data_IF_488741048791
#
_entry.id   IF_488741048791
#
_cell.length_a   1.000
_cell.length_b   1.000
_cell.length_c   1.000
_cell.angle_alpha   90.00
_cell.angle_beta   90.00
_cell.angle_gamma   90.00
#
_symmetry.space_group_name_H-M   'P 1'
#
loop_
_entity.id
_entity.type
_entity.pdbx_description
1 polymer ?
#
# COMPACT_ATOMS: atom_id res chain seq x y z
N UNK A 1 58.38 12.45 0.64
CA UNK A 1 57.63 13.07 0.08
C UNK A 1 55.90 12.57 -0.16
N UNK A 2 54.77 12.32 0.58
CA UNK A 2 53.60 11.52 0.47
C UNK A 2 53.41 12.40 -1.27
N UNK A 3 52.61 11.27 -1.84
CA UNK A 3 51.89 10.94 -3.30
C UNK A 3 50.57 11.69 -2.81
N UNK A 4 49.69 12.62 -2.41
CA UNK A 4 48.63 13.03 -2.38
C UNK A 4 47.90 12.26 -3.49
N UNK A 5 47.42 11.01 -3.25
CA UNK A 5 46.38 10.61 -4.29
C UNK A 5 45.10 11.30 -4.63
N UNK A 6 44.85 11.20 -6.31
CA UNK A 6 43.48 12.12 -6.18
C UNK A 6 42.50 11.50 -6.00
N UNK A 7 41.35 12.15 -5.79
CA UNK A 7 39.89 12.00 -5.20
C UNK A 7 39.66 10.28 -6.88
N UNK A 8 40.11 10.80 -7.91
CA UNK A 8 39.85 9.71 -9.23
C UNK A 8 40.18 8.68 -9.03
N UNK A 9 41.44 8.84 -8.67
CA UNK A 9 42.50 7.56 -8.02
C UNK A 9 42.04 6.32 -7.00
N UNK A 10 41.79 7.28 -5.85
CA UNK A 10 41.09 6.91 -4.79
C UNK A 10 39.58 6.16 -4.90
N UNK A 11 38.69 6.77 -6.30
CA UNK A 11 37.15 6.39 -6.77
C UNK A 11 37.95 5.08 -7.55
N UNK A 12 39.15 4.84 -8.03
CA UNK A 12 39.35 3.69 -9.42
C UNK A 12 39.95 2.87 -8.40
N UNK A 13 40.75 2.81 -7.75
CA UNK A 13 41.30 1.54 -6.27
C UNK A 13 40.14 1.23 -5.42
N UNK A 14 38.90 2.25 -5.68
CA UNK A 14 37.80 1.18 -4.54
C UNK A 14 36.78 0.82 -5.68
N UNK A 15 37.15 0.56 -7.01
CA UNK A 15 36.17 0.00 -8.12
C UNK A 15 37.36 -1.07 -8.84
N UNK A 16 37.99 -1.35 -8.15
CA UNK A 16 39.40 -1.99 -8.67
C UNK A 16 39.12 -3.62 -7.90
N UNK A 17 38.67 -3.58 -6.77
CA UNK A 17 38.07 -4.93 -6.47
C UNK A 17 36.30 -5.45 -6.46
N UNK A 18 36.03 -4.20 -7.08
CA UNK A 18 34.09 -4.83 -7.61
C UNK A 18 34.23 -5.92 -8.34
N UNK A 19 34.27 -7.11 -8.75
CA UNK A 19 34.11 -7.83 -9.73
C UNK A 19 32.98 -7.74 -9.70
N UNK A 20 32.14 -7.83 -10.85
CA UNK A 20 30.89 -7.74 -11.28
C UNK A 20 30.24 -8.77 -11.42
N UNK A 21 29.36 -9.48 -10.55
CA UNK A 21 29.12 -10.65 -10.22
C UNK A 21 27.97 -10.86 -11.51
N UNK A 22 28.33 -11.50 -12.86
CA UNK A 22 27.17 -11.65 -13.54
C UNK A 22 26.03 -12.00 -13.50
N UNK A 23 26.25 -13.18 -12.80
CA UNK A 23 24.97 -14.16 -12.47
C UNK A 23 24.09 -13.31 -11.30
N UNK A 24 24.77 -12.36 -10.13
CA UNK A 24 24.04 -11.52 -9.23
C UNK A 24 23.16 -10.33 -10.06
N UNK A 25 23.94 -9.59 -11.14
CA UNK A 25 23.28 -8.77 -11.84
C UNK A 25 22.05 -9.24 -12.64
N UNK A 26 22.22 -10.17 -13.34
CA UNK A 26 21.19 -11.53 -13.97
C UNK A 26 19.83 -11.75 -13.22
N UNK A 27 20.08 -11.68 -11.90
CA UNK A 27 19.31 -12.36 -10.87
C UNK A 27 18.31 -10.82 -10.60
N UNK A 28 19.44 -9.42 -10.17
CA UNK A 28 18.55 -8.26 -9.81
C UNK A 28 17.92 -8.06 -10.80
N UNK A 29 18.15 -8.12 -12.09
CA UNK A 29 17.02 -7.59 -13.66
C UNK A 29 16.22 -8.47 -13.29
N UNK A 30 16.04 -9.90 -13.33
CA UNK A 30 14.59 -11.00 -13.37
C UNK A 30 14.15 -9.84 -12.15
N UNK A 31 14.48 -9.95 -10.91
CA UNK A 31 13.81 -8.72 -9.79
C UNK A 31 12.87 -8.11 -10.14
N UNK A 32 13.54 -7.20 -10.80
CA UNK A 32 13.61 -5.66 -10.76
C UNK A 32 12.35 -5.89 -12.29
N UNK A 33 12.32 -6.71 -13.26
CA UNK A 33 11.74 -6.92 -14.55
C UNK A 33 10.34 -7.18 -13.86
N UNK A 34 10.46 -8.24 -12.47
CA UNK A 34 8.60 -9.07 -12.47
C UNK A 34 8.24 -7.82 -11.81
N UNK A 35 9.14 -6.44 -10.93
CA UNK A 35 8.65 -5.12 -10.45
C UNK A 35 8.14 -4.60 -11.28
N UNK A 36 8.38 -4.43 -12.66
CA UNK A 36 8.16 -3.64 -13.45
C UNK A 36 6.89 -3.89 -14.36
N UNK A 37 6.48 -5.38 -14.32
CA UNK A 37 5.85 -6.25 -15.06
C UNK A 37 4.56 -5.87 -14.19
N UNK A 38 4.56 -6.11 -12.80
CA UNK A 38 3.30 -5.68 -11.79
C UNK A 38 3.16 -4.38 -11.83
N UNK A 39 3.95 -3.22 -11.52
CA UNK A 39 3.76 -2.49 -11.65
C UNK A 39 3.06 -1.48 -12.49
N UNK A 40 3.40 -2.22 -14.42
CA UNK A 40 2.87 -1.67 -15.08
C UNK A 40 1.31 -1.64 -15.09
N UNK A 41 0.92 -3.27 -14.39
CA UNK A 41 -0.28 -3.40 -14.72
C UNK A 41 -1.46 -2.98 -13.53
N UNK A 42 -0.70 -3.02 -12.49
CA UNK A 42 -1.09 -2.23 -11.09
C UNK A 42 -1.71 -0.57 -11.77
N UNK A 43 -0.64 0.23 -12.35
CA UNK A 43 -0.61 1.57 -12.42
C UNK A 43 -1.56 1.58 -13.89
N UNK A 44 -1.79 0.66 -14.74
CA UNK A 44 -2.36 1.35 -16.31
C UNK A 44 -4.49 0.64 -15.87
N UNK A 45 -5.19 1.87 -15.74
CA UNK A 45 -6.73 1.20 -15.40
C UNK A 45 -6.96 0.13 -16.95
N UNK A 46 -6.80 0.25 -18.00
CA UNK A 46 -6.84 -0.49 -18.97
C UNK A 46 -6.41 -1.93 -19.33
N UNK A 47 -5.58 -2.27 -18.72
CA UNK A 47 -4.44 -2.91 -18.58
C UNK A 47 -5.17 -3.67 -18.13
N UNK A 48 -5.61 -5.62 -18.78
CA UNK A 48 -6.20 -6.51 -18.91
C UNK A 48 -5.05 -7.94 -18.05
N UNK A 49 -4.07 -7.83 -17.98
CA UNK A 49 -3.15 -8.55 -17.16
C UNK A 49 -2.45 -9.75 -18.55
N UNK A 50 -3.03 -9.35 -20.05
CA UNK A 50 -2.27 -10.64 -20.94
C UNK A 50 -0.63 -10.42 -21.09
N UNK A 51 -0.59 -8.65 -20.94
CA UNK A 51 0.85 -8.76 -21.16
C UNK A 51 2.03 -9.23 -20.00
N UNK A 52 1.40 -8.86 -18.69
CA UNK A 52 2.33 -10.09 -17.36
C UNK A 52 1.98 -11.34 -17.87
N UNK A 53 0.91 -12.27 -18.11
CA UNK A 53 0.99 -13.28 -18.01
C UNK A 53 1.52 -13.84 -18.94
N UNK A 54 1.80 -13.24 -20.08
CA UNK A 54 2.70 -13.86 -21.21
C UNK A 54 4.18 -13.54 -20.87
N UNK A 55 4.49 -12.96 -20.55
CA UNK A 55 5.67 -12.24 -20.18
C UNK A 55 6.14 -13.41 -19.20
N UNK A 56 5.52 -14.03 -17.88
CA UNK A 56 5.52 -14.85 -16.86
C UNK A 56 5.62 -15.77 -17.39
N UNK A 57 4.77 -16.49 -18.20
CA UNK A 57 4.18 -17.89 -18.96
C UNK A 57 5.64 -18.20 -19.79
N UNK A 58 6.53 -17.25 -20.65
CA UNK A 58 7.43 -16.70 -21.41
C UNK A 58 8.51 -17.23 -20.89
N UNK A 59 8.66 -16.81 -19.35
CA UNK A 59 10.05 -16.84 -18.80
C UNK A 59 10.51 -18.57 -18.82
N UNK A 60 11.96 -18.59 -18.34
CA UNK A 60 12.51 -19.65 -18.63
C UNK A 60 12.33 -20.27 -17.05
N UNK A 61 12.16 -21.75 -16.89
CA UNK A 61 11.82 -22.27 -15.51
C UNK A 61 12.42 -21.60 -14.22
N UNK A 62 13.83 -21.83 -14.71
CA UNK A 62 14.73 -21.17 -13.46
C UNK A 62 14.78 -19.71 -13.52
N UNK A 63 14.46 -19.22 -14.27
CA UNK A 63 14.24 -17.57 -13.87
C UNK A 63 12.97 -17.37 -13.30
N UNK A 64 11.90 -17.89 -13.28
CA UNK A 64 10.24 -18.20 -12.62
C UNK A 64 10.59 -17.44 -11.39
N UNK A 65 11.42 -18.00 -10.45
CA UNK A 65 11.31 -18.20 -9.08
C UNK A 65 11.93 -16.22 -8.61
N UNK A 66 13.06 -15.94 -9.80
CA UNK A 66 13.39 -14.39 -9.17
C UNK A 66 12.41 -13.56 -9.96
N UNK A 67 11.56 -13.54 -10.88
CA UNK A 67 10.44 -13.01 -11.50
C UNK A 67 9.05 -12.85 -10.66
N UNK A 68 8.91 -13.93 -10.19
CA UNK A 68 7.83 -14.21 -8.74
C UNK A 68 8.26 -13.51 -7.65
N UNK A 69 9.37 -13.22 -7.39
CA UNK A 69 10.07 -12.38 -6.36
C UNK A 69 9.86 -10.72 -6.28
N UNK A 70 9.60 -10.52 -7.82
CA UNK A 70 9.32 -9.21 -8.48
C UNK A 70 8.29 -8.65 -8.36
N UNK A 71 7.20 -9.48 -8.98
CA UNK A 71 5.82 -9.84 -8.77
C UNK A 71 5.20 -9.77 -7.12
N UNK A 72 5.63 -10.65 -6.44
CA UNK A 72 5.02 -10.28 -5.01
C UNK A 72 5.43 -9.61 -3.97
N UNK A 73 6.73 -8.77 -4.47
CA UNK A 73 7.44 -7.65 -3.71
C UNK A 73 6.44 -6.33 -3.94
N UNK A 74 6.04 -6.55 -5.42
CA UNK A 74 4.86 -5.33 -5.71
C UNK A 74 3.57 -5.52 -5.41
N UNK A 75 3.55 -6.33 -5.40
CA UNK A 75 2.27 -6.93 -4.18
C UNK A 75 2.16 -6.16 -3.40
N UNK A 76 2.97 -6.56 -2.04
CA UNK A 76 3.12 -6.44 -1.16
C UNK A 76 3.21 -5.00 -0.66
N UNK A 77 3.69 -4.50 -1.29
CA UNK A 77 4.12 -2.67 -1.32
C UNK A 77 3.07 -1.92 -1.86
N UNK A 78 2.23 -2.74 -2.28
CA UNK A 78 0.50 -2.12 -3.11
C UNK A 78 -0.50 -2.27 -2.09
N UNK A 79 -0.46 -3.49 -1.07
CA UNK A 79 -1.59 -3.76 -0.11
C UNK A 79 -1.27 -2.60 1.55
N UNK A 80 -2.23 -1.26 1.14
CA UNK A 80 -2.40 -0.60 2.13
C UNK A 80 -3.89 -0.27 2.35
N UNK A 81 -4.19 0.33 3.28
CA UNK A 81 -5.22 0.63 4.08
C UNK A 81 -6.18 1.90 3.01
N UNK A 82 -7.46 1.42 2.02
CA UNK A 82 -7.86 2.19 1.33
C UNK A 82 -8.52 3.29 1.33
N UNK A 83 -7.94 4.93 0.69
CA UNK A 83 -8.87 5.63 1.04
C UNK A 83 -9.97 6.62 0.61
N UNK A 84 -10.45 5.32 -0.71
CA UNK A 84 -11.71 5.32 -1.12
C UNK A 84 -12.58 4.52 -1.54
N UNK A 85 -13.68 4.11 -1.91
CA UNK A 85 -14.32 2.50 -2.44
C UNK A 85 -13.61 1.77 -3.71
N UNK A 86 -13.03 3.33 -4.39
CA UNK A 86 -12.18 3.12 -5.70
C UNK A 86 -11.17 2.20 -5.75
N UNK A 87 -10.72 1.28 -4.87
CA UNK A 87 -9.54 0.36 -4.52
C UNK A 87 -9.77 -1.29 -5.11
N UNK A 88 -11.20 -1.73 -5.10
CA UNK A 88 -11.55 -2.86 -5.24
C UNK A 88 -10.99 -3.37 -6.88
N UNK A 89 -10.68 -2.30 -7.65
CA UNK A 89 -10.53 -2.75 -8.96
C UNK A 89 -8.43 -2.92 -8.77
N UNK A 90 -7.79 -2.19 -7.97
CA UNK A 90 -6.68 -2.74 -7.73
C UNK A 90 -6.20 -3.81 -6.53
N UNK A 91 -7.26 -4.15 -5.76
CA UNK A 91 -6.97 -5.39 -5.48
C UNK A 91 -7.51 -6.66 -5.93
N UNK A 92 -8.11 -6.05 -6.96
CA UNK A 92 -8.32 -7.49 -7.83
C UNK A 92 -6.89 -7.66 -9.53
N UNK A 93 -6.47 -6.42 -9.29
CA UNK A 93 -5.92 -6.87 -9.90
C UNK A 93 -4.24 -6.76 -9.65
N UNK A 94 -4.28 -6.95 -8.16
CA UNK A 94 -3.42 -7.44 -7.20
C UNK A 94 -3.42 -9.21 -7.00
N UNK A 95 -4.68 -9.28 -6.89
CA UNK A 95 -5.42 -11.07 -6.86
C UNK A 95 -4.53 -11.70 -8.11
N UNK A 96 -5.20 -11.00 -9.44
CA UNK A 96 -4.63 -11.65 -10.42
C UNK A 96 -3.28 -12.02 -10.81
N UNK A 97 -2.25 -11.10 -10.21
CA UNK A 97 -0.95 -11.58 -10.29
C UNK A 97 -0.69 -12.39 -9.41
N UNK A 98 -1.08 -12.63 -7.89
CA UNK A 98 -1.09 -13.76 -7.07
C UNK A 98 -1.49 -15.14 -7.89
N UNK A 99 -2.79 -15.27 -8.29
CA UNK A 99 -2.74 -16.22 -9.40
C UNK A 99 -2.18 -16.82 -10.49
N UNK A 100 -1.58 -15.57 -10.79
CA UNK A 100 -0.31 -15.65 -12.11
C UNK A 100 1.07 -16.71 -11.33
N UNK A 101 1.69 -16.35 -10.18
CA UNK A 101 2.15 -16.81 -9.60
C UNK A 101 2.11 -17.89 -8.96
N UNK A 102 1.09 -18.30 -8.59
CA UNK A 102 1.28 -19.14 -7.51
C UNK A 102 -0.02 -20.33 -7.78
N UNK A 103 -0.91 -19.83 -8.47
CA UNK A 103 -2.34 -20.36 -8.64
C UNK A 103 -3.63 -19.85 -7.97
N UNK A 104 -4.52 -19.72 -8.84
CA UNK A 104 -5.98 -19.54 -7.97
C UNK A 104 -6.47 -19.85 -6.83
N UNK A 105 -5.96 -21.31 -6.19
CA UNK A 105 -6.60 -21.84 -5.41
C UNK A 105 -5.51 -21.89 -4.14
N UNK A 106 -4.23 -21.24 -4.32
CA UNK A 106 -3.40 -20.35 -3.27
C UNK A 106 -3.57 -20.08 -2.21
N UNK A 107 -3.12 -20.02 -1.52
CA UNK A 107 -3.14 -19.47 0.31
C UNK A 107 -3.06 -17.77 -0.20
N UNK A 108 -2.31 -17.50 -0.33
CA UNK A 108 -2.05 -16.43 -1.27
C UNK A 108 -2.56 -15.82 -1.86
N UNK A 109 -3.26 -16.35 -3.02
CA UNK A 109 -5.01 -15.83 -3.83
C UNK A 109 -5.68 -15.55 -2.76
N UNK A 110 -6.13 -16.64 -2.39
CA UNK A 110 -7.26 -16.76 -1.10
C UNK A 110 -7.03 -15.78 -0.19
N UNK A 111 -6.00 -15.25 0.77
CA UNK A 111 -5.66 -13.99 1.31
C UNK A 111 -5.82 -12.86 1.01
N UNK A 112 -5.30 -12.57 -0.30
CA UNK A 112 -5.32 -11.19 -1.15
C UNK A 112 -7.02 -11.06 -1.26
N UNK A 113 -7.98 -12.00 -1.38
CA UNK A 113 -9.30 -12.08 -1.40
C UNK A 113 -9.87 -11.47 0.11
N UNK A 114 -9.20 -12.29 1.12
CA UNK A 114 -9.78 -11.39 2.72
C UNK A 114 -9.38 -9.96 2.41
N UNK A 115 -8.25 -9.96 2.34
CA UNK A 115 -7.70 -9.05 2.44
C UNK A 115 -8.70 -7.60 1.65
N UNK A 116 -8.81 -8.14 0.21
CA UNK A 116 -9.86 -7.14 -0.27
C UNK A 116 -11.38 -6.93 0.79
N UNK A 117 -11.82 -8.07 1.20
CA UNK A 117 -13.02 -7.79 1.97
C UNK A 117 -13.09 -7.36 3.29
N UNK A 118 -12.08 -7.47 3.65
CA UNK A 118 -11.38 -6.25 4.93
C UNK A 118 -11.12 -5.20 4.56
N UNK A 119 -10.48 -4.85 3.90
CA UNK A 119 -10.58 -3.26 2.71
C UNK A 119 -12.03 -2.71 2.99
N UNK A 120 -12.83 -3.97 2.31
CA UNK A 120 -14.65 -3.32 1.90
C UNK A 120 -15.09 -2.50 3.37
N UNK A 121 -14.85 -3.74 4.51
CA UNK A 121 -15.44 -3.58 5.77
C UNK A 121 -14.58 -2.25 6.78
N UNK A 122 -13.28 -1.79 6.46
CA UNK A 122 -12.66 -1.00 6.77
C UNK A 122 -13.56 0.58 6.44
N UNK A 123 -13.62 0.48 4.79
CA UNK A 123 -14.07 1.72 4.26
C UNK A 123 -16.02 1.86 5.32
N UNK A 124 -16.69 0.87 5.32
CA UNK A 124 -17.65 1.08 5.49
C UNK A 124 -17.75 1.25 7.40
N UNK A 125 -16.99 0.60 8.00
CA UNK A 125 -16.27 1.43 9.44
C UNK A 125 -16.30 3.04 9.70
N UNK A 126 -15.40 3.53 8.69
CA UNK A 126 -15.01 4.99 8.16
C UNK A 126 -16.09 5.48 8.74
N UNK A 127 -16.93 5.30 7.48
CA UNK A 127 -18.34 6.00 7.44
C UNK A 127 -19.38 6.08 8.26
N UNK A 128 -19.20 4.67 9.28
CA UNK A 128 -20.24 4.94 9.85
C UNK A 128 -19.61 5.52 11.39
N UNK A 129 -17.95 5.42 11.34
CA UNK A 129 -17.37 6.37 12.30
C UNK A 129 -18.02 7.89 12.29
N UNK A 130 -17.71 8.40 11.09
CA UNK A 130 -18.46 9.62 10.57
C UNK A 130 -19.74 10.37 11.05
N UNK A 131 -20.76 9.13 10.78
CA UNK A 131 -22.34 9.18 11.17
C UNK A 131 -22.28 9.11 12.55
N UNK A 132 -21.73 8.58 13.62
CA UNK A 132 -21.95 8.40 14.57
C UNK A 132 -21.46 9.99 15.15
N UNK A 133 -20.12 10.47 14.85
CA UNK A 133 -19.37 11.49 15.24
C UNK A 133 -20.01 12.38 15.29
N UNK A 134 -20.81 12.89 13.73
CA UNK A 134 -21.41 13.83 13.97
C UNK A 134 -22.71 14.04 14.73
N UNK A 135 -23.58 13.05 15.03
CA UNK A 135 -24.45 12.76 15.93
C UNK A 135 -24.21 13.13 17.31
N UNK A 136 -23.30 12.58 17.75
CA UNK A 136 -22.69 12.53 19.13
C UNK A 136 -22.52 13.92 19.09
N UNK A 137 -21.98 14.61 18.25
CA UNK A 137 -20.84 16.21 18.53
C UNK A 137 -22.10 17.44 18.01
N UNK A 138 -23.44 16.52 17.63
CA UNK A 138 -24.47 17.64 17.05
C UNK A 138 -25.17 18.44 18.50
N UNK A 139 -25.35 17.75 19.58
CA UNK A 139 -26.11 18.72 20.37
C UNK A 139 -24.99 19.78 20.88
N UNK A 140 -23.78 19.06 21.59
CA UNK A 140 -22.91 20.16 21.89
C UNK A 140 -22.22 21.59 20.78
N UNK A 141 -22.70 21.37 19.47
CA UNK A 141 -22.71 22.22 18.53
C UNK A 141 -24.30 23.18 18.54
N UNK A 142 -24.94 22.70 19.10
CA UNK A 142 -26.21 23.46 19.03
C UNK A 142 -26.39 24.22 20.38
N UNK A 143 -25.51 23.78 21.31
CA UNK A 143 -25.47 24.26 22.58
C UNK A 143 -24.59 25.75 22.10
N UNK A 144 -23.13 25.67 21.49
CA UNK A 144 -22.07 25.92 21.33
C UNK A 144 -23.02 27.44 20.12
N UNK A 145 -23.53 27.11 19.32
CA UNK A 145 -24.27 27.99 18.63
C UNK A 145 -25.09 28.84 19.49
N UNK A 146 -25.99 28.58 20.40
CA UNK A 146 -27.12 29.05 21.01
C UNK A 146 -26.48 30.10 22.13
N UNK A 147 -25.02 29.65 22.43
CA UNK A 147 -24.26 30.60 23.66
C UNK A 147 -23.87 31.84 23.08
N UNK A 148 -23.27 31.73 21.32
CA UNK A 148 -22.71 32.62 20.78
C UNK A 148 -23.66 33.39 20.74
N UNK A 149 -25.10 33.22 20.07
CA UNK A 149 -26.48 34.06 19.54
C UNK A 149 -26.44 34.93 21.15
N UNK A 150 -26.13 34.17 22.22
CA UNK A 150 -26.83 35.52 23.65
C UNK A 150 -25.52 35.96 23.46
N UNK A 151 -24.49 35.70 23.17
CA UNK A 151 -23.51 36.88 23.74
C UNK A 151 -23.07 38.10 22.68
N UNK A 152 -22.95 37.80 21.20
CA UNK A 152 -22.76 38.71 20.00
C UNK A 152 -24.19 39.24 19.11
N UNK A 153 -25.09 38.38 19.37
CA UNK A 153 -26.25 38.70 18.75
C UNK A 153 -26.34 37.95 17.35
N UNK A 154 -25.00 37.31 17.12
CA UNK A 154 -24.94 36.33 15.76
C UNK A 154 -24.26 35.24 15.88
N UNK A 155 -24.85 34.00 15.45
CA UNK A 155 -24.28 33.00 15.56
C UNK A 155 -23.56 33.36 13.95
N UNK A 156 -22.16 33.11 14.02
CA UNK A 156 -21.01 33.19 12.78
C UNK A 156 -21.77 32.07 12.05
N UNK A 157 -22.00 32.00 10.88
CA UNK A 157 -22.20 30.53 9.75
C UNK A 157 -21.32 29.74 9.29
N UNK A 158 -20.54 29.43 10.64
CA UNK A 158 -19.84 27.81 10.79
C UNK A 158 -20.45 26.65 10.80
N UNK A 159 -20.15 25.89 9.95
CA UNK A 159 -20.43 24.83 9.68
C UNK A 159 -19.97 23.98 10.82
N UNK A 160 -20.85 22.58 11.32
CA UNK A 160 -19.77 21.75 12.34
C UNK A 160 -18.87 21.02 11.58
N UNK A 161 -18.64 21.04 10.68
CA UNK A 161 -17.75 20.93 9.93
C UNK A 161 -16.27 21.25 9.90
N UNK A 162 -16.67 22.82 10.27
CA UNK A 162 -15.64 23.37 10.31
C UNK A 162 -15.32 24.00 12.07
N UNK A 163 -15.83 23.19 12.99
CA UNK A 163 -15.87 22.75 14.23
C UNK A 163 -14.27 22.56 14.52
N UNK A 164 -13.22 23.12 15.05
CA UNK A 164 -12.07 23.02 15.50
C UNK A 164 -12.32 21.47 16.21
N UNK A 165 -13.46 21.19 17.52
CA UNK A 165 -13.30 20.54 18.36
C UNK A 165 -13.97 19.25 17.11
N UNK A 166 -14.96 19.66 16.92
CA UNK A 166 -15.18 18.26 15.58
C UNK A 166 -14.07 17.69 14.98
N UNK A 167 -13.47 18.11 14.66
CA UNK A 167 -11.97 18.10 13.71
C UNK A 167 -11.52 17.30 14.22
N UNK A 168 -11.07 17.68 15.68
CA UNK A 168 -10.46 16.43 16.54
C UNK A 168 -11.03 15.52 17.23
N UNK A 169 -12.22 15.53 17.43
CA UNK A 169 -12.59 14.11 18.02
C UNK A 169 -12.89 13.81 16.86
N UNK A 170 -13.20 13.85 15.77
CA UNK A 170 -12.91 12.91 13.91
C UNK A 170 -11.57 12.29 13.94
N UNK A 171 -10.93 13.19 13.55
CA UNK A 171 -9.08 12.70 13.69
C UNK A 171 -8.65 11.64 15.03
N UNK A 172 -9.04 11.72 16.31
CA UNK A 172 -9.16 11.18 17.42
C UNK A 172 -9.77 9.83 16.84
N UNK A 173 -10.28 9.81 16.40
CA UNK A 173 -11.38 8.23 16.19
C UNK A 173 -10.94 7.78 14.88
N UNK A 174 -10.69 8.66 13.80
CA UNK A 174 -10.33 7.84 12.93
C UNK A 174 -8.75 7.47 12.79
N UNK A 175 -7.97 7.95 13.76
CA UNK A 175 -6.31 7.37 13.46
C UNK A 175 -6.29 6.01 14.84
N UNK A 176 -7.15 6.14 15.65
CA UNK A 176 -7.37 4.59 16.32
C UNK A 176 -8.47 3.32 15.33
N UNK A 177 -9.34 4.44 14.70
CA UNK A 177 -9.76 2.59 13.63
C UNK A 177 -8.57 2.36 12.89
N UNK A 178 -7.68 3.47 12.39
CA UNK A 178 -6.90 2.96 11.29
C UNK A 178 -6.27 2.14 11.60
N UNK A 179 -5.46 2.44 13.04
CA UNK A 179 -4.48 1.70 14.01
C UNK A 179 -4.66 0.43 13.95
N UNK A 180 -5.87 0.12 14.67
CA UNK A 180 -5.91 -1.30 14.76
C UNK A 180 -6.65 -2.14 13.58
N UNK A 181 -6.86 -1.80 12.17
CA UNK A 181 -7.31 -2.15 11.11
C UNK A 181 -5.52 -2.37 10.10
N UNK A 182 -4.83 -1.57 10.60
CA UNK A 182 -3.37 -1.13 10.04
C UNK A 182 -3.05 -2.28 10.60
N UNK A 183 -3.20 -2.66 11.97
CA UNK A 183 -2.39 -3.71 12.81
C UNK A 183 -2.85 -5.26 12.11
N UNK A 184 -3.92 -5.16 12.12
CA UNK A 184 -4.33 -6.77 10.79
C UNK A 184 -4.09 -6.73 9.89
N UNK A 185 -3.90 -5.53 8.87
CA UNK A 185 -3.50 -5.74 7.91
C UNK A 185 -2.01 -6.06 7.91
N UNK A 186 -1.58 -5.64 8.93
CA UNK A 186 0.33 -5.98 8.91
C UNK A 186 0.15 -7.90 9.40
N UNK A 187 -0.41 -8.03 9.91
CA UNK A 187 -0.27 -9.38 10.00
C UNK A 187 -0.54 -10.82 8.33
N UNK A 188 -1.53 -10.00 8.00
CA UNK A 188 -1.91 -10.11 6.31
C UNK A 188 -0.58 -10.20 5.48
N UNK A 189 0.11 -9.20 5.88
CA UNK A 189 1.31 -8.56 4.89
C UNK A 189 2.75 -9.46 5.54
N UNK A 190 2.38 -9.91 6.79
CA UNK A 190 3.69 -10.74 6.97
C UNK A 190 3.49 -12.13 6.91
N UNK A 191 2.25 -12.59 6.50
CA UNK A 191 1.62 -13.98 6.26
C UNK A 191 2.25 -14.22 4.65
N UNK A 192 1.90 -12.85 3.74
CA UNK A 192 1.89 -12.80 2.23
C UNK A 192 3.43 -13.00 2.28
N UNK A 193 4.31 -12.31 3.09
CA UNK A 193 5.82 -12.43 2.60
C UNK A 193 6.38 -13.94 2.84
N UNK A 194 6.15 -14.53 4.30
CA UNK A 194 6.33 -15.55 4.47
C UNK A 194 6.10 -16.58 3.37
N UNK A 195 5.08 -16.72 2.71
CA UNK A 195 4.27 -17.85 1.57
C UNK A 195 5.18 -17.39 0.50
N UNK A 196 5.58 -16.00 -0.01
CA UNK A 196 6.86 -15.92 -0.86
C UNK A 196 8.07 -15.69 -0.60
N UNK A 197 8.60 -16.33 0.25
CA UNK A 197 9.86 -16.51 0.80
C UNK A 197 10.56 -15.03 0.89
N UNK A 198 9.92 -13.74 0.93
CA UNK A 198 10.17 -12.74 0.94
C UNK A 198 11.46 -11.80 1.90
N UNK A 199 11.92 -12.98 2.52
CA UNK A 199 12.67 -12.19 3.77
C UNK A 199 14.06 -11.81 2.84
N UNK A 200 14.58 -10.32 3.44
CA UNK A 200 16.22 -9.89 3.88
C UNK A 200 16.75 -10.96 3.84
#
# INVERSE_FOLDING_TARGET
MSLLKSAWEIALERTEGIEADPEKIRQDNLVNEGRRLAGSYLTDPEADGTSVAKSYASAAQEDKPLLKKGLASTILLNVALPQSPDFEERIGKMQHLAELIDGAESESSQLLKQIGQFMGKYIEARDSLLERARQQYQPMFEDKRERMMQKYGKATGMSMDQDPEFIQLLQKSYNQLSSQYQQVLDQAKDQLRQDWELTD
#
